data_IF_187651852448
#
_entry.id   IF_187651852448
#
_cell.length_a   1.000
_cell.length_b   1.000
_cell.length_c   1.000
_cell.angle_alpha   90.00
_cell.angle_beta   90.00
_cell.angle_gamma   90.00
#
_symmetry.space_group_name_H-M   'P 1'
#
loop_
_entity.id
_entity.type
_entity.pdbx_description
1 polymer ?
#
# COMPACT_ATOMS: atom_id res chain seq x y z
N UNK A 1 -7.68 4.93 16.82
CA UNK A 1 -8.94 3.92 16.78
C UNK A 1 -9.49 4.03 15.89
N UNK A 2 -10.40 5.14 15.25
CA UNK A 2 -10.95 5.18 13.99
C UNK A 2 -10.25 4.74 12.81
N UNK A 3 -8.89 4.98 11.90
CA UNK A 3 -8.27 4.48 11.39
C UNK A 3 -8.08 2.50 11.10
N UNK A 4 -8.10 2.09 12.40
CA UNK A 4 -7.87 0.51 12.55
C UNK A 4 -9.26 0.09 12.25
N UNK A 5 -10.80 0.78 12.47
CA UNK A 5 -11.64 0.15 12.18
C UNK A 5 -11.70 0.12 10.95
N UNK A 6 -11.43 1.67 10.23
CA UNK A 6 -11.67 1.53 8.84
C UNK A 6 -10.49 0.76 7.81
N UNK A 7 -9.54 0.24 8.67
CA UNK A 7 -8.69 -0.85 8.17
C UNK A 7 -9.36 -2.25 7.93
N UNK A 8 -9.60 -2.40 9.15
CA UNK A 8 -10.91 -3.67 9.22
C UNK A 8 -11.60 -3.49 8.38
N UNK A 9 -12.83 -2.95 8.68
CA UNK A 9 -13.29 -2.75 7.87
C UNK A 9 -13.76 -2.68 6.04
N UNK A 10 -12.54 -2.13 5.90
CA UNK A 10 -12.42 -1.60 4.32
C UNK A 10 -12.24 -2.65 3.26
N UNK A 11 -11.31 -3.95 4.05
CA UNK A 11 -10.99 -5.14 2.78
C UNK A 11 -12.24 -6.04 3.15
N UNK A 12 -12.88 -6.17 3.94
CA UNK A 12 -14.31 -6.91 4.25
C UNK A 12 -15.14 -6.40 3.20
N UNK A 13 -15.34 -5.08 3.14
CA UNK A 13 -16.36 -4.46 1.97
C UNK A 13 -15.45 -4.48 0.73
N UNK A 14 -14.42 -4.86 0.44
CA UNK A 14 -13.62 -4.48 -1.10
C UNK A 14 -14.07 -5.92 -1.18
N UNK A 15 -13.48 -6.67 -0.50
CA UNK A 15 -13.97 -8.82 -0.83
C UNK A 15 -15.14 -8.63 -1.61
N UNK A 16 -16.56 -8.09 -0.54
CA UNK A 16 -17.75 -8.23 -0.67
C UNK A 16 -17.89 -7.64 -2.51
N UNK A 17 -18.07 -6.02 -2.51
CA UNK A 17 -18.24 -5.89 -3.64
C UNK A 17 -17.61 -6.31 -4.95
N UNK A 18 -16.00 -6.90 -4.95
CA UNK A 18 -15.55 -7.42 -5.93
C UNK A 18 -15.79 -8.80 -6.11
N UNK A 19 -16.31 -9.57 -4.61
CA UNK A 19 -17.09 -10.72 -5.43
C UNK A 19 -18.65 -10.64 -5.69
N UNK A 20 -19.30 -10.23 -5.79
CA UNK A 20 -20.65 -9.27 -5.31
C UNK A 20 -20.92 -9.16 -7.13
N UNK A 21 -20.00 -8.22 -7.11
CA UNK A 21 -20.08 -7.63 -8.46
C UNK A 21 -19.22 -7.37 -9.81
N UNK A 22 -18.04 -6.52 -9.48
CA UNK A 22 -16.86 -6.73 -9.90
C UNK A 22 -15.38 -6.10 -9.15
N UNK A 23 -14.00 -5.67 -9.49
CA UNK A 23 -13.33 -4.75 -9.26
C UNK A 23 -13.31 -3.14 -9.11
N UNK A 24 -14.75 -3.00 -10.27
CA UNK A 24 -14.58 -1.41 -10.46
C UNK A 24 -15.58 -0.71 -9.01
N UNK A 25 -16.60 -1.69 -8.97
CA UNK A 25 -17.65 -1.53 -7.59
C UNK A 25 -16.38 -1.64 -6.95
N UNK A 26 -15.60 -2.20 -6.27
CA UNK A 26 -14.34 -2.40 -5.34
C UNK A 26 -14.01 -1.15 -4.94
N UNK A 27 -13.78 -0.48 -6.31
CA UNK A 27 -12.41 0.87 -6.48
C UNK A 27 -13.61 2.05 -5.80
N UNK A 28 -14.59 1.91 -6.57
CA UNK A 28 -15.55 2.89 -6.52
C UNK A 28 -16.23 3.26 -4.51
N UNK A 29 -16.09 2.17 -4.31
CA UNK A 29 -16.55 1.89 -2.77
C UNK A 29 -15.32 2.94 -1.51
N UNK A 30 -14.29 2.91 -2.20
CA UNK A 30 -13.20 3.62 -1.66
C UNK A 30 -13.34 5.26 -2.11
N UNK A 31 -13.87 5.41 -3.36
CA UNK A 31 -13.89 6.84 -3.46
C UNK A 31 -15.21 7.52 -3.20
N UNK A 32 -16.41 6.94 -2.52
CA UNK A 32 -17.62 7.28 -2.38
C UNK A 32 -17.50 7.02 -0.21
N UNK A 33 -15.98 6.72 0.26
CA UNK A 33 -15.93 6.78 1.48
C UNK A 33 -14.92 8.02 1.64
N UNK A 34 -14.10 8.08 0.88
CA UNK A 34 -13.28 9.36 0.63
C UNK A 34 -14.47 10.89 0.30
N UNK A 35 -15.40 10.67 -0.01
CA UNK A 35 -17.07 11.48 -0.53
C UNK A 35 -17.65 11.90 0.99
N UNK A 36 -17.66 10.88 1.26
CA UNK A 36 -18.51 10.82 3.04
C UNK A 36 -17.42 11.57 3.90
N UNK A 37 -15.92 11.00 3.96
CA UNK A 37 -15.04 11.35 4.43
C UNK A 37 -14.73 12.98 4.82
N UNK A 38 -14.77 13.34 3.14
CA UNK A 38 -14.99 14.86 2.69
C UNK A 38 -16.10 15.68 3.52
N UNK A 39 -17.40 15.49 3.19
CA UNK A 39 -18.67 15.76 3.66
C UNK A 39 -18.46 15.69 5.11
N UNK A 40 -17.99 14.73 6.26
CA UNK A 40 -18.03 14.55 7.22
C UNK A 40 -16.65 15.82 7.73
N UNK A 41 -15.90 15.91 7.44
CA UNK A 41 -14.94 17.02 8.03
C UNK A 41 -14.96 18.59 7.68
N UNK A 42 -15.98 18.93 6.01
CA UNK A 42 -16.18 20.16 6.02
C UNK A 42 -17.52 20.51 6.90
N UNK A 43 -18.47 20.11 7.47
CA UNK A 43 -19.20 20.20 8.48
C UNK A 43 -18.68 20.00 10.04
N UNK A 44 -17.43 19.54 9.93
CA UNK A 44 -16.84 19.32 11.31
C UNK A 44 -15.86 20.58 11.14
N UNK A 45 -15.78 21.48 10.52
CA UNK A 45 -14.05 22.27 10.13
C UNK A 45 -14.49 23.15 11.18
N UNK A 46 -15.63 23.63 11.52
CA UNK A 46 -16.09 24.76 12.20
C UNK A 46 -16.04 24.27 13.82
N UNK A 47 -15.56 22.93 14.33
CA UNK A 47 -15.46 22.50 15.66
C UNK A 47 -13.57 22.63 15.79
N UNK A 48 -13.00 22.64 14.92
CA UNK A 48 -11.52 22.57 14.49
C UNK A 48 -11.08 23.48 14.44
N UNK A 49 -11.41 24.39 13.93
CA UNK A 49 -11.06 25.87 13.10
C UNK A 49 -10.11 26.38 14.10
N UNK A 50 -10.17 26.25 15.30
CA UNK A 50 -9.40 26.83 16.83
C UNK A 50 -8.23 26.14 16.58
N UNK A 51 -7.72 25.32 16.71
CA UNK A 51 -6.52 23.79 16.37
C UNK A 51 -6.04 24.45 15.09
N UNK A 52 -6.65 24.91 13.91
CA UNK A 52 -5.48 25.71 12.81
C UNK A 52 -4.85 27.10 12.94
N UNK A 53 -3.91 26.84 14.16
CA UNK A 53 -2.63 27.89 14.58
C UNK A 53 -2.03 27.98 13.67
N UNK A 54 -2.24 28.78 12.30
CA UNK A 54 -0.98 29.30 11.84
C UNK A 54 0.30 29.94 12.25
N UNK A 55 1.49 29.18 12.10
CA UNK A 55 2.70 30.18 13.15
C UNK A 55 2.90 30.99 12.30
N UNK A 56 3.56 32.57 12.85
CA UNK A 56 3.73 33.41 12.78
C UNK A 56 5.06 33.43 11.69
N UNK A 57 5.20 33.52 10.60
CA UNK A 57 6.63 33.50 9.47
C UNK A 57 7.69 34.54 10.09
N UNK A 58 8.73 33.13 10.74
CA UNK A 58 9.77 34.53 11.46
C UNK A 58 10.86 34.43 9.98
N UNK A 59 11.37 35.58 10.81
CA UNK A 59 12.40 36.30 9.80
C UNK A 59 13.67 35.17 9.41
N UNK A 60 13.30 34.80 8.48
CA UNK A 60 14.31 33.32 7.73
C UNK A 60 13.44 32.61 6.95
N UNK A 61 12.36 32.35 7.42
CA UNK A 61 11.61 30.72 7.34
C UNK A 61 11.62 31.01 5.53
N UNK A 62 12.04 30.07 4.83
CA UNK A 62 11.68 29.77 2.97
C UNK A 62 10.14 29.93 2.82
N UNK A 63 9.76 31.57 1.97
CA UNK A 63 8.88 31.30 0.84
C UNK A 63 8.37 30.44 0.48
N UNK A 64 7.20 30.28 0.64
CA UNK A 64 6.52 29.11 -0.40
C UNK A 64 7.04 28.98 -2.07
N UNK A 65 7.52 30.50 -2.51
CA UNK A 65 7.83 30.39 -4.11
C UNK A 65 9.65 30.35 -4.08
N UNK A 66 10.06 30.03 -2.85
CA UNK A 66 11.45 29.74 -2.79
C UNK A 66 11.56 28.30 -2.51
N UNK A 67 10.68 27.42 -2.05
CA UNK A 67 10.40 26.11 -2.08
C UNK A 67 9.72 25.45 -3.20
N UNK A 68 8.57 26.46 -3.71
CA UNK A 68 8.39 25.78 -5.36
C UNK A 68 9.52 26.38 -6.10
N UNK A 69 10.35 27.30 -6.04
CA UNK A 69 11.27 27.44 -7.12
C UNK A 69 12.33 26.11 -6.77
N UNK A 70 13.13 25.80 -5.25
CA UNK A 70 14.26 25.34 -5.38
C UNK A 70 14.09 23.65 -5.06
N UNK A 71 13.31 23.26 -4.75
CA UNK A 71 12.25 21.81 -4.68
C UNK A 71 11.29 20.92 -5.54
N UNK A 72 10.39 21.78 -5.87
CA UNK A 72 9.21 21.33 -6.25
C UNK A 72 9.64 21.55 -8.34
N UNK A 73 10.13 22.49 -8.50
CA UNK A 73 10.15 22.61 -9.76
C UNK A 73 11.68 21.58 -10.50
N UNK A 74 12.20 21.78 -10.02
CA UNK A 74 13.48 20.71 -9.97
C UNK A 74 13.38 19.24 -10.17
N UNK A 75 12.20 18.89 -8.93
CA UNK A 75 11.92 17.93 -8.95
C UNK A 75 10.98 17.48 -9.83
N UNK A 76 10.28 18.16 -10.44
CA UNK A 76 9.19 17.70 -11.77
C UNK A 76 10.27 17.82 -12.73
N UNK A 77 11.18 18.65 -12.97
CA UNK A 77 12.18 18.55 -14.21
C UNK A 77 13.09 17.31 -14.07
N UNK A 78 13.34 17.02 -12.37
CA UNK A 78 14.55 15.88 -13.46
C UNK A 78 13.63 14.19 -13.13
N UNK A 79 12.44 14.61 -12.73
CA UNK A 79 11.98 13.15 -12.39
C UNK A 79 10.84 12.73 -14.03
N UNK A 80 10.75 13.90 -14.54
CA UNK A 80 10.04 13.75 -16.14
C UNK A 80 11.79 13.73 -17.12
N UNK A 81 12.95 14.06 -17.04
CA UNK A 81 14.21 13.33 -17.24
C UNK A 81 14.08 11.90 -16.56
N UNK A 82 14.73 11.88 -15.93
CA UNK A 82 14.08 10.16 -15.35
C UNK A 82 13.08 9.20 -15.54
N UNK A 83 12.13 9.98 -16.55
CA UNK A 83 11.04 8.83 -17.06
C UNK A 83 11.27 8.74 -18.48
N UNK A 84 12.02 9.69 -19.21
CA UNK A 84 12.46 9.68 -20.50
C UNK A 84 13.85 9.32 -20.78
N UNK A 85 14.67 9.95 -20.49
CA UNK A 85 15.91 9.83 -20.60
C UNK A 85 16.58 8.35 -20.97
N UNK A 86 16.04 7.69 -19.84
CA UNK A 86 16.72 5.64 -20.14
C UNK A 86 16.31 5.65 -21.77
N UNK A 87 15.28 5.69 -21.86
CA UNK A 87 15.02 5.53 -23.02
C UNK A 87 15.08 6.10 -24.89
N UNK A 88 15.30 6.84 -23.96
CA UNK A 88 15.82 8.20 -25.55
C UNK A 88 17.27 7.99 -25.68
N UNK A 89 17.94 8.52 -24.54
CA UNK A 89 19.26 8.67 -24.21
C UNK A 89 20.03 7.78 -23.98
N UNK A 90 19.38 6.72 -23.45
CA UNK A 90 20.75 5.46 -23.03
C UNK A 90 19.71 4.29 -23.49
N UNK A 91 18.86 4.29 -24.51
CA UNK A 91 18.72 3.41 -25.15
C UNK A 91 18.08 1.74 -24.61
N UNK A 92 18.22 2.20 -23.34
CA UNK A 92 17.13 1.16 -22.16
C UNK A 92 15.86 1.60 -21.87
N UNK A 93 15.19 0.13 -21.84
CA UNK A 93 13.68 0.37 -21.39
C UNK A 93 13.49 1.05 -20.35
N UNK A 94 14.57 0.71 -19.28
CA UNK A 94 14.27 1.87 -17.73
C UNK A 94 15.19 1.23 -17.25
N UNK A 95 15.96 1.97 -15.95
CA UNK A 95 17.02 1.43 -15.00
C UNK A 95 16.46 0.83 -13.81
N UNK A 96 15.44 1.40 -13.35
CA UNK A 96 15.05 0.85 -11.86
C UNK A 96 13.66 -0.23 -11.58
N UNK A 97 13.46 -1.11 -13.07
CA UNK A 97 12.27 -1.86 -13.24
C UNK A 97 10.72 -1.13 -14.14
N UNK A 98 11.03 0.23 -14.03
CA UNK A 98 10.00 0.92 -14.80
C UNK A 98 10.15 2.76 -15.16
N UNK A 99 9.54 2.99 -16.00
CA UNK A 99 9.72 4.50 -16.30
C UNK A 99 9.31 5.34 -14.96
N UNK A 100 8.38 4.77 -14.43
CA UNK A 100 7.74 5.40 -13.02
C UNK A 100 8.31 5.64 -11.71
N UNK A 101 9.15 4.30 -12.11
CA UNK A 101 10.35 4.26 -11.01
C UNK A 101 11.16 4.98 -11.25
N UNK A 102 12.03 4.92 -12.60
CA UNK A 102 13.13 5.84 -12.81
C UNK A 102 12.53 7.73 -12.45
N UNK A 103 11.24 7.65 -12.90
CA UNK A 103 11.13 9.25 -12.73
C UNK A 103 11.27 9.89 -10.93
N UNK A 104 10.61 8.76 -10.31
CA UNK A 104 10.25 9.24 -9.04
C UNK A 104 11.96 8.97 -8.29
N UNK A 105 12.35 8.24 -8.72
CA UNK A 105 14.04 8.07 -8.21
C UNK A 105 14.83 9.10 -8.48
N UNK A 106 14.50 9.90 -9.93
CA UNK A 106 15.34 11.18 -10.56
C UNK A 106 14.48 12.25 -9.59
N UNK A 107 12.87 12.34 -9.36
CA UNK A 107 12.32 13.48 -8.56
C UNK A 107 13.36 13.73 -7.61
N UNK A 108 13.52 13.03 -6.66
CA UNK A 108 13.92 12.61 -5.15
C UNK A 108 14.93 13.04 -5.34
N UNK A 109 16.15 13.13 -6.22
CA UNK A 109 17.37 13.54 -6.17
C UNK A 109 17.61 15.15 -5.46
N UNK A 110 16.72 16.08 -6.40
CA UNK A 110 17.03 17.22 -6.02
C UNK A 110 16.43 17.83 -4.62
N UNK A 111 15.72 16.75 -4.31
CA UNK A 111 15.09 16.82 -2.64
C UNK A 111 15.88 16.65 -1.94
N UNK A 112 16.11 15.04 -2.13
CA UNK A 112 17.74 14.82 -0.95
C UNK A 112 18.30 16.13 -0.95
N UNK A 113 19.12 16.38 -1.94
CA UNK A 113 20.31 17.46 -1.68
C UNK A 113 19.93 18.80 -1.51
N UNK A 114 18.21 19.42 -1.15
CA UNK A 114 18.17 20.51 -0.94
C UNK A 114 17.98 20.60 0.44
N UNK A 115 17.28 19.14 1.27
CA UNK A 115 17.55 19.15 2.29
C UNK A 115 19.09 18.52 3.11
N UNK A 116 20.07 17.98 2.67
CA UNK A 116 21.36 18.00 3.48
C UNK A 116 21.81 19.47 2.70
N UNK A 117 21.35 20.15 2.20
CA UNK A 117 22.14 21.51 1.79
C UNK A 117 21.84 22.70 2.99
N UNK A 118 20.59 22.10 3.86
CA UNK A 118 19.76 22.67 4.65
C UNK A 118 20.64 22.24 5.99
N UNK A 119 20.84 21.00 6.03
CA UNK A 119 21.83 20.40 7.13
C UNK A 119 23.17 21.19 6.89
N UNK A 120 24.21 21.52 6.16
CA UNK A 120 25.32 21.85 5.70
C UNK A 120 25.76 23.27 6.04
N UNK A 121 24.14 23.92 5.44
CA UNK A 121 24.20 25.74 6.00
C UNK A 121 23.72 25.87 7.39
N UNK A 122 23.53 25.14 7.94
CA UNK A 122 23.34 25.03 9.43
C UNK A 122 23.44 25.75 10.36
N UNK A 123 23.77 26.58 11.68
CA UNK A 123 23.91 26.77 12.63
C UNK A 123 24.23 25.89 13.28
N UNK A 124 24.94 26.05 14.47
CA UNK A 124 25.58 24.82 15.18
C UNK A 124 24.29 24.69 16.30
N UNK A 125 23.87 25.36 16.46
CA UNK A 125 22.21 25.49 17.51
C UNK A 125 21.35 24.37 16.41
N UNK A 126 21.38 24.68 14.84
CA UNK A 126 20.13 23.71 14.40
C UNK A 126 20.53 22.59 13.78
N UNK A 127 21.99 22.35 13.72
CA UNK A 127 22.74 21.56 12.79
C UNK A 127 22.40 19.97 13.59
N UNK A 128 22.29 19.92 15.05
CA UNK A 128 22.02 18.44 15.56
C UNK A 128 20.40 18.52 15.04
N UNK A 129 19.21 19.33 15.46
CA UNK A 129 17.96 18.93 15.28
C UNK A 129 17.64 18.83 13.85
N UNK A 130 18.31 19.32 13.02
CA UNK A 130 18.02 18.87 11.35
C UNK A 130 18.49 17.63 10.74
N UNK A 131 19.67 17.10 11.69
CA UNK A 131 20.36 15.85 11.29
C UNK A 131 19.65 14.85 12.01
N UNK A 132 19.16 14.91 13.01
CA UNK A 132 18.18 13.92 13.75
C UNK A 132 16.70 13.86 12.60
N UNK A 133 16.50 14.93 12.22
CA UNK A 133 15.21 14.92 11.16
C UNK A 133 15.75 14.16 9.74
N UNK A 134 16.82 14.20 9.37
CA UNK A 134 17.58 13.92 8.01
C UNK A 134 17.38 12.33 8.73
N UNK A 135 17.77 11.92 9.49
CA UNK A 135 18.09 10.37 10.15
C UNK A 135 16.48 9.68 10.15
N UNK A 136 15.73 10.46 10.69
CA UNK A 136 14.24 9.91 11.08
C UNK A 136 13.69 9.35 9.63
N UNK A 137 14.02 10.74 8.77
CA UNK A 137 12.86 10.62 7.20
C UNK A 137 14.00 9.17 6.34
N UNK A 138 15.23 9.06 6.82
CA UNK A 138 15.96 8.29 6.05
C UNK A 138 15.02 6.68 6.32
N UNK A 139 15.23 6.61 7.90
CA UNK A 139 14.48 5.40 8.62
C UNK A 139 13.26 5.13 8.35
N UNK A 140 12.04 6.21 7.93
CA UNK A 140 10.86 6.25 7.90
C UNK A 140 10.66 5.91 5.75
N UNK A 141 11.66 6.18 5.28
CA UNK A 141 11.87 5.63 4.03
C UNK A 141 11.66 3.87 4.42
N UNK A 142 13.25 3.56 4.82
CA UNK A 142 12.91 1.65 5.05
C UNK A 142 12.10 1.06 5.57
N UNK A 143 11.68 2.23 6.41
CA UNK A 143 9.98 1.89 6.73
C UNK A 143 9.03 1.35 5.94
N UNK A 144 8.36 2.10 5.38
CA UNK A 144 7.48 2.55 5.13
C UNK A 144 7.81 1.49 3.25
N UNK A 145 9.36 1.27 2.93
CA UNK A 145 9.06 0.15 1.72
C UNK A 145 8.95 -1.33 2.26
N UNK A 146 9.39 -1.68 3.87
CA UNK A 146 8.86 -2.57 4.06
C UNK A 146 7.76 -3.00 4.44
N UNK A 147 6.77 -1.67 4.89
CA UNK A 147 5.14 -1.83 5.51
C UNK A 147 4.36 -2.18 4.08
N UNK A 148 5.38 -1.44 2.67
CA UNK A 148 3.95 -1.81 1.69
C UNK A 148 3.76 -2.79 1.00
N UNK A 149 4.94 -3.94 1.58
CA UNK A 149 5.82 -4.69 1.25
C UNK A 149 4.01 -5.96 1.51
N UNK A 150 2.90 -5.77 2.51
CA UNK A 150 1.90 -6.42 2.94
C UNK A 150 0.99 -5.91 1.87
N UNK A 151 1.30 -4.65 0.93
CA UNK A 151 -0.10 -4.62 -0.56
C UNK A 151 0.66 -5.32 -1.77
N UNK A 152 1.34 -5.66 -1.57
CA UNK A 152 2.21 -6.52 -2.78
C UNK A 152 2.92 -7.55 -2.52
N UNK A 153 4.06 -7.99 -2.09
CA UNK A 153 4.45 -9.31 -2.14
C UNK A 153 4.14 -10.14 -1.35
N UNK A 154 3.73 -9.44 -0.35
CA UNK A 154 2.91 -10.52 1.37
C UNK A 154 1.19 -11.06 0.73
N UNK A 155 0.85 -10.20 0.06
CA UNK A 155 -0.78 -10.03 -0.74
C UNK A 155 -0.78 -11.37 -1.92
N UNK A 156 0.11 -11.13 -2.51
CA UNK A 156 0.80 -12.29 -3.74
C UNK A 156 0.86 -13.71 -3.16
N UNK A 157 2.25 -13.60 -1.76
CA UNK A 157 1.59 -14.93 -1.16
C UNK A 157 1.19 -15.59 -0.71
N UNK A 158 0.26 -14.23 -0.09
CA UNK A 158 -1.47 -14.95 0.56
C UNK A 158 -1.94 -15.62 -0.70
N UNK A 159 -2.11 -15.07 -1.87
CA UNK A 159 -2.84 -15.45 -2.75
C UNK A 159 -2.58 -16.89 -3.42
N UNK A 160 -0.96 -16.93 -3.59
CA UNK A 160 -0.73 -18.55 -4.61
C UNK A 160 0.00 -19.45 -3.74
N UNK A 161 0.50 -18.83 -2.26
CA UNK A 161 1.12 -19.95 -1.38
C UNK A 161 0.53 -20.47 0.15
N UNK A 162 -0.37 -19.58 0.32
CA UNK A 162 -1.13 -19.81 1.90
C UNK A 162 -2.60 -20.59 1.51
N UNK A 163 -2.35 -21.74 2.66
CA UNK A 163 -3.76 -22.37 2.23
C UNK A 163 -5.01 -21.83 2.93
N UNK A 164 -5.81 -21.52 1.78
CA UNK A 164 -6.86 -20.46 1.92
C UNK A 164 -8.17 -21.29 1.87
N UNK A 165 -8.10 -22.64 1.45
CA UNK A 165 -9.28 -23.53 1.67
C UNK A 165 -10.20 -23.06 2.69
N UNK A 166 -11.83 -22.95 2.39
CA UNK A 166 -12.74 -22.62 4.06
C UNK A 166 -13.11 -23.90 4.47
N UNK A 167 -12.83 -24.02 5.57
CA UNK A 167 -13.69 -24.96 6.40
C UNK A 167 -14.91 -24.68 6.80
N UNK A 168 -15.45 -26.23 6.29
CA UNK A 168 -16.82 -26.79 5.66
C UNK A 168 -17.48 -25.71 6.65
N UNK A 169 -17.44 -25.65 8.17
CA UNK A 169 -18.02 -24.99 9.31
C UNK A 169 -17.98 -23.53 9.19
N UNK A 170 -17.29 -22.73 8.25
CA UNK A 170 -17.77 -21.32 7.74
C UNK A 170 -17.90 -21.29 6.56
N UNK A 171 -17.67 -22.45 5.06
CA UNK A 171 -17.83 -21.99 4.26
C UNK A 171 -19.22 -21.25 3.79
N UNK A 172 -20.95 -21.95 4.44
CA UNK A 172 -21.79 -21.73 3.87
C UNK A 172 -21.95 -20.08 4.07
N UNK A 173 -21.59 -19.76 5.53
CA UNK A 173 -21.65 -17.94 6.02
C UNK A 173 -20.98 -17.25 5.08
N UNK A 174 -19.33 -17.74 5.10
CA UNK A 174 -18.72 -16.76 4.18
C UNK A 174 -19.04 -16.18 2.63
N UNK A 175 -19.68 -17.83 2.00
CA UNK A 175 -20.49 -17.62 0.34
C UNK A 175 -21.24 -16.61 0.85
N UNK A 176 -22.59 -16.52 1.74
CA UNK A 176 -23.44 -15.64 1.86
C UNK A 176 -22.96 -14.37 2.18
N UNK A 177 -22.14 -13.99 2.28
CA UNK A 177 -21.32 -12.70 3.14
C UNK A 177 -20.02 -12.13 1.49
N UNK A 178 -20.22 -13.32 1.01
CA UNK A 178 -19.54 -12.71 -0.19
C UNK A 178 -17.89 -12.60 0.32
N UNK A 179 -17.41 -13.36 1.04
CA UNK A 179 -16.09 -13.51 1.21
C UNK A 179 -15.04 -14.70 1.13
N UNK A 180 -15.92 -15.14 0.07
CA UNK A 180 -14.83 -16.11 -0.77
C UNK A 180 -14.96 -15.71 -2.25
N UNK A 181 -13.85 -16.13 -2.74
CA UNK A 181 -13.94 -16.01 -3.94
C UNK A 181 -13.71 -17.36 -5.29
N UNK A 182 -14.44 -17.55 -6.04
CA UNK A 182 -14.64 -18.87 -6.83
C UNK A 182 -13.38 -19.23 -7.84
N UNK A 183 -12.66 -20.36 -7.65
CA UNK A 183 -11.57 -20.42 -8.44
C UNK A 183 -12.00 -21.66 -9.19
N UNK A 184 -11.86 -21.68 -10.77
CA UNK A 184 -12.00 -22.35 -11.52
C UNK A 184 -10.92 -23.24 -11.20
N UNK A 185 -10.95 -24.43 -11.22
CA UNK A 185 -9.95 -25.55 -11.30
C UNK A 185 -9.23 -26.18 -12.57
N UNK A 186 -10.35 -25.44 -13.94
CA UNK A 186 -9.92 -26.10 -15.20
C UNK A 186 -8.85 -25.58 -15.87
N UNK A 187 -7.84 -26.04 -16.83
CA UNK A 187 -6.85 -25.79 -17.36
C UNK A 187 -7.12 -24.38 -18.08
N UNK A 188 -6.46 -23.27 -17.99
CA UNK A 188 -7.01 -22.31 -18.47
C UNK A 188 -5.89 -21.07 -19.27
N UNK A 189 -6.28 -20.45 -20.23
CA UNK A 189 -5.18 -19.64 -20.52
C UNK A 189 -4.66 -18.07 -19.37
N UNK A 190 -3.49 -19.06 -18.57
CA UNK A 190 -2.51 -18.11 -17.91
C UNK A 190 -1.46 -17.62 -17.71
N UNK A 191 -1.18 -16.49 -16.91
CA UNK A 191 -0.24 -15.64 -17.21
C UNK A 191 1.08 -16.56 -16.88
N UNK A 192 2.05 -16.26 -17.53
CA UNK A 192 3.25 -17.03 -17.35
C UNK A 192 4.45 -16.02 -16.42
N UNK A 193 4.53 -16.49 -15.18
CA UNK A 193 5.49 -16.21 -14.40
C UNK A 193 6.93 -16.53 -14.14
N UNK A 194 7.83 -15.78 -14.52
CA UNK A 194 9.19 -15.65 -14.03
C UNK A 194 9.19 -16.08 -12.40
N UNK A 195 10.85 -16.61 -12.28
CA UNK A 195 11.06 -16.89 -10.91
C UNK A 195 11.20 -15.21 -10.03
N UNK A 196 10.92 -14.36 -10.08
CA UNK A 196 10.62 -13.07 -9.54
C UNK A 196 9.44 -12.66 -9.88
N UNK A 197 8.65 -13.71 -9.93
CA UNK A 197 6.85 -13.28 -10.09
C UNK A 197 6.61 -12.05 -10.74
N UNK A 198 7.46 -11.48 -12.14
CA UNK A 198 7.56 -10.93 -12.96
C UNK A 198 6.41 -11.66 -14.03
N UNK A 199 5.42 -11.01 -14.71
CA UNK A 199 5.03 -11.76 -16.00
C UNK A 199 5.79 -11.37 -17.68
N UNK A 200 5.98 -12.88 -17.41
CA UNK A 200 7.25 -12.77 -19.08
C UNK A 200 6.26 -12.08 -20.10
N UNK A 201 7.14 -11.31 -20.43
CA UNK A 201 6.82 -10.89 -21.90
C UNK A 201 7.95 -11.31 -23.06
N UNK A 202 7.35 -11.68 -24.45
CA UNK A 202 7.90 -11.37 -25.80
C UNK A 202 7.75 -10.46 -26.16
N UNK A 203 8.16 -9.82 -26.79
CA UNK A 203 7.74 -8.29 -28.10
C UNK A 203 7.06 -7.80 -27.39
N UNK A 204 6.81 -6.99 -26.02
CA UNK A 204 6.56 -6.85 -25.13
C UNK A 204 4.79 -6.70 -24.75
N UNK A 205 4.38 -8.19 -25.53
CA UNK A 205 3.19 -8.96 -25.13
C UNK A 205 3.40 -9.96 -23.92
N UNK A 206 2.57 -10.05 -22.80
CA UNK A 206 2.11 -10.92 -21.98
C UNK A 206 2.27 -12.57 -22.23
N UNK A 207 3.61 -13.57 -22.11
CA UNK A 207 3.05 -15.16 -22.76
C UNK A 207 1.65 -15.51 -21.80
N UNK A 208 1.13 -16.09 -22.72
CA UNK A 208 0.30 -16.99 -21.62
C UNK A 208 0.54 -18.63 -22.29
N UNK A 209 -0.01 -19.67 -21.40
CA UNK A 209 0.24 -20.98 -21.22
C UNK A 209 -0.99 -21.78 -20.56
N UNK A 210 -1.07 -22.49 -21.32
CA UNK A 210 -2.11 -23.56 -20.71
C UNK A 210 -2.07 -23.98 -19.73
N UNK A 211 -2.43 -23.46 -18.42
CA UNK A 211 -2.37 -24.33 -17.32
C UNK A 211 -2.97 -24.12 -16.25
N UNK A 212 -3.36 -24.75 -15.14
CA UNK A 212 -3.58 -24.58 -13.93
C UNK A 212 -3.71 -23.05 -13.69
N UNK A 213 -4.70 -22.42 -12.66
CA UNK A 213 -3.92 -21.29 -11.87
C UNK A 213 -2.84 -21.73 -10.58
N UNK A 214 -1.84 -20.32 -10.10
CA UNK A 214 -0.49 -20.91 -9.70
C UNK A 214 -0.77 -21.42 -8.54
N UNK A 215 -1.83 -20.85 -7.78
CA UNK A 215 -2.87 -21.23 -6.77
C UNK A 215 -2.74 -23.13 -6.30
N UNK A 216 -2.81 -23.64 -7.41
CA UNK A 216 -3.41 -25.09 -7.91
C UNK A 216 -1.91 -25.85 -7.84
N UNK A 217 -1.09 -25.10 -8.70
CA UNK A 217 0.05 -25.50 -8.67
C UNK A 217 1.17 -25.84 -7.47
N UNK A 218 0.78 -25.09 -6.94
CA UNK A 218 1.49 -25.16 -5.54
C UNK A 218 1.42 -25.80 -4.22
N UNK A 219 -0.11 -26.56 -4.40
CA UNK A 219 -0.39 -27.30 -3.78
C UNK A 219 0.31 -28.76 -3.52
N UNK A 220 0.34 -29.07 -2.71
CA UNK A 220 0.96 -30.94 -2.60
C UNK A 220 -0.04 -31.70 -2.94
N UNK A 221 0.57 -32.98 -4.14
CA UNK A 221 -0.27 -33.71 -4.99
C UNK A 221 -1.83 -33.87 -4.67
N UNK A 222 -1.60 -34.72 -3.06
CA UNK A 222 -2.60 -35.14 -2.43
C UNK A 222 -4.00 -34.41 -1.97
N UNK A 223 -3.43 -32.42 -2.16
CA UNK A 223 -4.76 -31.92 -2.04
C UNK A 223 -5.03 -30.96 -3.81
N UNK A 224 -4.45 -31.19 -4.57
CA UNK A 224 -4.71 -30.58 -6.17
C UNK A 224 -6.14 -31.56 -6.69
N UNK A 225 -7.16 -30.39 -6.98
CA UNK A 225 -8.24 -30.91 -7.52
C UNK A 225 -8.18 -31.88 -8.59
N UNK A 226 -8.91 -32.68 -8.23
CA UNK A 226 -9.02 -34.04 -9.05
C UNK A 226 -10.76 -34.15 -10.16
N UNK A 227 -11.06 -32.77 -9.87
CA UNK A 227 -12.25 -32.76 -10.75
C UNK A 227 -12.13 -31.13 -11.21
N UNK A 228 -12.92 -31.19 -11.71
CA UNK A 228 -13.47 -29.89 -12.63
C UNK A 228 -14.52 -28.96 -11.59
N UNK A 229 -14.60 -29.01 -10.68
CA UNK A 229 -15.50 -28.13 -9.72
C UNK A 229 -14.67 -27.36 -9.12
N UNK A 230 -15.20 -25.84 -9.42
CA UNK A 230 -14.60 -24.48 -8.89
C UNK A 230 -14.65 -24.89 -7.33
N UNK A 231 -13.19 -24.98 -6.64
CA UNK A 231 -12.96 -24.59 -5.02
C UNK A 231 -13.41 -22.83 -4.52
N UNK A 232 -13.56 -22.81 -3.30
CA UNK A 232 -13.94 -21.52 -2.83
C UNK A 232 -12.73 -21.63 -1.95
N UNK A 233 -12.40 -20.43 -1.71
CA UNK A 233 -11.47 -19.70 -1.32
C UNK A 233 -11.42 -18.50 -0.93
N UNK A 234 -11.12 -18.02 0.76
CA UNK A 234 -10.60 -16.96 1.42
C UNK A 234 -10.09 -16.40 0.78
N UNK A 235 -11.09 -14.81 0.23
CA UNK A 235 -10.41 -13.66 -0.29
C UNK A 235 -9.15 -12.91 0.07
N UNK A 236 -8.14 -12.95 -0.72
CA UNK A 236 -7.03 -12.57 -0.17
C UNK A 236 -6.78 -10.92 0.63
N UNK A 237 -7.80 -10.38 0.06
CA UNK A 237 -8.20 -8.62 1.13
C UNK A 237 -8.52 -9.12 2.74
N UNK A 238 -8.68 -10.20 2.82
CA UNK A 238 -9.27 -10.55 4.38
C UNK A 238 -7.89 -10.42 5.32
N UNK A 239 -7.10 -11.11 4.48
CA UNK A 239 -5.34 -11.37 5.63
C UNK A 239 -5.26 -9.82 6.15
N UNK A 240 -5.54 -8.32 5.37
CA UNK A 240 -5.03 -7.33 5.59
C UNK A 240 -5.92 -7.13 6.77
N UNK A 241 -7.07 -7.07 7.20
CA UNK A 241 -7.91 -6.86 7.93
C UNK A 241 -7.40 -7.57 9.45
N UNK A 242 -6.61 -8.58 9.25
CA UNK A 242 -6.66 -9.52 10.49
C UNK A 242 -5.84 -8.56 11.54
N UNK A 243 -4.89 -7.56 11.34
CA UNK A 243 -3.76 -6.89 11.91
C UNK A 243 -4.52 -5.64 12.16
N UNK A 244 -5.21 -4.92 11.63
CA UNK A 244 -6.66 -4.25 12.10
C UNK A 244 -7.27 -4.39 13.21
N UNK A 245 -7.89 -5.67 13.20
CA UNK A 245 -8.78 -6.41 13.78
C UNK A 245 -8.16 -6.70 15.49
N UNK A 246 -7.12 -7.26 15.97
CA UNK A 246 -6.80 -7.27 17.10
C UNK A 246 -5.97 -6.07 17.44
N UNK A 247 -5.69 -4.88 16.49
CA UNK A 247 -5.48 -3.98 17.31
C UNK A 247 -6.90 -3.23 18.06
N UNK A 248 -7.90 -3.08 17.15
CA UNK A 248 -9.16 -2.92 18.19
C UNK A 248 -9.39 -3.75 19.04
N UNK A 249 -8.98 -4.78 18.90
CA UNK A 249 -9.65 -5.69 20.25
C UNK A 249 -8.70 -5.73 21.67
N UNK A 250 -7.20 -5.44 21.21
CA UNK A 250 -6.48 -5.49 22.39
C UNK A 250 -6.51 -4.22 22.96
N UNK A 251 -6.33 -3.27 22.13
CA UNK A 251 -6.33 -1.70 22.55
C UNK A 251 -7.17 -1.78 24.37
N UNK A 252 -8.48 -1.55 24.26
CA UNK A 252 -9.16 -1.71 25.60
C UNK A 252 -8.25 -2.89 26.61
N UNK A 253 -7.89 -3.59 26.46
CA UNK A 253 -6.87 -4.89 27.09
C UNK A 253 -5.66 -4.12 27.79
N UNK A 254 -5.26 -3.30 27.35
CA UNK A 254 -3.78 -2.70 26.89
C UNK A 254 -3.95 -1.51 27.85
N UNK A 255 -5.24 -0.55 27.24
CA UNK A 255 -5.77 0.33 28.20
C UNK A 255 -6.14 0.31 29.63
N UNK A 256 -6.88 -0.69 29.88
CA UNK A 256 -7.23 -0.69 31.09
C UNK A 256 -6.00 -1.55 31.83
N UNK A 257 -4.81 -2.46 31.47
CA UNK A 257 -3.80 -3.00 32.33
C UNK A 257 -3.14 -1.68 32.80
N UNK A 258 -2.74 -0.66 31.48
CA UNK A 258 -1.72 0.43 32.42
C UNK A 258 -2.15 1.34 33.03
N UNK A 259 -4.10 1.10 33.35
CA UNK A 259 -5.23 2.30 34.03
C UNK A 259 -4.73 1.43 35.53
N UNK A 260 -4.55 -0.01 35.36
CA UNK A 260 -4.78 -0.51 36.71
C UNK A 260 -3.00 -0.50 37.03
N UNK A 261 -1.92 -0.54 36.50
CA UNK A 261 -0.84 -0.29 37.19
C UNK A 261 -0.58 1.22 37.69
N UNK A 262 -1.21 2.29 36.78
CA UNK A 262 -1.27 3.64 37.26
C UNK A 262 -1.97 3.83 38.93
N UNK A 263 -2.92 2.88 39.33
CA UNK A 263 -4.01 2.93 40.35
C UNK A 263 -2.89 2.18 41.69
N UNK A 264 -2.10 1.71 41.26
CA UNK A 264 -1.01 1.07 42.03
C UNK A 264 0.01 1.91 42.56
N UNK A 265 0.43 3.06 41.72
CA UNK A 265 1.08 4.09 42.35
C UNK A 265 0.25 5.67 42.80
#
# INVERSE_FOLDING_TARGET
>A
MGINIGAFLGPILAAFMRNKFNWSAAFATAGVGMLIGLVVFTIGLKHIRHADVMKPVEKGDASMGTVFGKVFLPAIICGVIGWIAPQYVLGVENIFGSNSTDGFIFAAVPIVIFYVSLWVRANATDKRPIAALLVIFALSVVFWAVFKQNGTALTRWAKYYTDREVAAVVEAPARALYQVETMPTKIDSVVKYDEEFQAVKVDGKVVKIQDRDVYFRNLPPERQPQNDEPVYLISTELFQSVNPFWVVALTPVVVGFFAMLRRRK
#
